data_IF_227666007632
#
_entry.id   IF_227666007632
#
_cell.length_a   1.000
_cell.length_b   1.000
_cell.length_c   1.000
_cell.angle_alpha   90.00
_cell.angle_beta   90.00
_cell.angle_gamma   90.00
#
_symmetry.space_group_name_H-M   'P 1'
#
loop_
_entity.id
_entity.type
_entity.pdbx_description
1 polymer ?
#
# COMPACT_ATOMS: atom_id res chain seq x y z
N UNK A 1 1.11 11.11 17.09
CA UNK A 1 1.65 10.69 15.83
C UNK A 1 3.07 9.72 16.94
N UNK A 2 2.72 8.24 16.69
CA UNK A 2 3.63 7.48 17.04
C UNK A 2 5.08 6.96 17.02
N UNK A 3 6.01 6.84 17.52
CA UNK A 3 7.58 6.10 16.61
C UNK A 3 7.83 5.37 17.52
N UNK A 4 8.37 4.26 16.63
CA UNK A 4 9.52 3.50 17.09
C UNK A 4 10.81 3.81 17.73
N UNK A 5 11.21 4.44 19.01
CA UNK A 5 12.94 4.25 19.57
C UNK A 5 13.20 3.08 19.04
N UNK A 6 14.40 3.55 18.55
CA UNK A 6 15.90 2.78 18.14
C UNK A 6 16.70 3.61 18.69
N UNK A 7 17.73 2.25 18.91
CA UNK A 7 18.77 1.96 19.75
C UNK A 7 19.73 2.66 18.07
N UNK A 8 20.86 3.24 18.77
CA UNK A 8 22.23 3.19 17.97
C UNK A 8 22.60 1.67 16.97
N UNK A 9 22.66 0.87 17.73
CA UNK A 9 22.69 -0.69 17.44
C UNK A 9 22.10 -1.08 16.18
N UNK A 10 20.36 -0.76 16.50
CA UNK A 10 19.54 -1.05 15.19
C UNK A 10 19.30 0.26 14.11
N UNK A 11 20.36 0.68 14.48
CA UNK A 11 20.47 1.79 13.18
C UNK A 11 21.52 1.61 12.64
N UNK A 12 22.39 0.71 12.93
CA UNK A 12 23.53 0.17 12.23
C UNK A 12 22.62 -1.03 11.36
N UNK A 13 22.10 -1.62 11.41
CA UNK A 13 21.18 -2.14 10.53
C UNK A 13 19.76 -1.98 10.08
N UNK A 14 19.35 -1.08 10.83
CA UNK A 14 17.61 -0.53 9.68
C UNK A 14 18.07 0.30 9.44
N UNK A 15 19.12 1.65 8.76
CA UNK A 15 19.25 2.83 9.30
C UNK A 15 18.72 3.63 9.92
N UNK A 16 18.74 4.95 9.73
CA UNK A 16 18.23 6.01 10.53
C UNK A 16 16.87 6.26 10.32
N UNK A 17 16.09 6.32 12.06
CA UNK A 17 15.06 6.19 12.23
C UNK A 17 14.43 7.85 12.50
N UNK A 18 13.67 8.14 12.22
CA UNK A 18 13.02 9.47 12.33
C UNK A 18 13.40 10.29 14.30
N UNK A 19 13.97 10.85 14.14
CA UNK A 19 13.40 11.74 15.62
C UNK A 19 12.46 12.32 15.75
N UNK A 20 12.13 13.00 17.08
CA UNK A 20 10.53 13.61 17.35
C UNK A 20 10.93 14.91 16.32
N UNK A 21 12.11 15.81 16.48
CA UNK A 21 12.26 17.00 15.23
C UNK A 21 11.67 16.81 13.95
N UNK A 22 12.49 15.15 13.26
CA UNK A 22 12.04 15.19 11.92
C UNK A 22 11.04 15.00 11.52
N UNK A 23 10.63 14.13 12.78
CA UNK A 23 9.04 13.17 12.41
C UNK A 23 8.22 14.85 12.16
N UNK A 24 8.03 15.96 13.37
CA UNK A 24 7.46 17.18 13.39
C UNK A 24 7.49 17.74 12.16
N UNK A 25 8.68 17.59 11.67
CA UNK A 25 8.93 18.72 10.13
C UNK A 25 8.58 17.70 9.04
N UNK A 26 8.88 16.58 8.79
CA UNK A 26 8.75 16.06 7.71
C UNK A 26 6.80 15.36 7.92
N UNK A 27 6.33 15.24 9.05
CA UNK A 27 5.04 15.33 8.87
C UNK A 27 3.52 16.13 9.08
N UNK A 28 4.60 17.36 9.77
CA UNK A 28 3.75 18.31 10.13
C UNK A 28 2.88 18.28 11.70
N UNK A 29 2.95 17.06 12.04
CA UNK A 29 1.96 16.90 13.29
C UNK A 29 3.37 16.83 14.52
N UNK A 30 2.83 18.33 14.95
CA UNK A 30 3.39 18.45 16.59
C UNK A 30 3.09 18.16 17.66
N UNK A 31 2.69 16.53 17.83
CA UNK A 31 2.76 15.98 18.66
C UNK A 31 3.08 14.81 18.73
N UNK A 32 4.20 14.37 19.24
CA UNK A 32 5.29 13.16 18.95
C UNK A 32 5.21 12.25 19.98
N UNK A 33 5.20 10.89 19.90
CA UNK A 33 5.09 10.41 21.00
C UNK A 33 6.00 8.94 20.84
N UNK A 34 6.76 8.40 21.97
CA UNK A 34 7.58 7.37 21.66
C UNK A 34 6.47 6.17 21.51
N UNK A 35 6.65 4.45 20.99
CA UNK A 35 5.44 3.90 21.17
C UNK A 35 5.24 2.96 22.01
N UNK A 36 6.30 3.31 22.96
CA UNK A 36 6.40 2.70 24.38
C UNK A 36 5.30 2.94 25.16
N UNK A 37 4.79 4.80 24.80
CA UNK A 37 4.11 5.53 25.80
C UNK A 37 2.31 5.25 25.56
N UNK A 38 2.26 4.59 24.29
CA UNK A 38 1.32 4.36 23.92
C UNK A 38 0.07 4.10 24.88
N UNK A 39 0.51 2.97 25.54
CA UNK A 39 -1.05 2.49 26.86
C UNK A 39 -1.56 3.71 27.83
N UNK A 40 0.15 4.35 28.18
CA UNK A 40 -0.57 5.55 29.40
C UNK A 40 -1.34 6.75 28.66
N UNK A 41 -1.11 6.78 27.53
CA UNK A 41 -1.73 7.95 26.68
C UNK A 41 -2.58 7.38 26.21
N UNK A 42 -2.97 6.10 25.41
CA UNK A 42 -4.12 5.48 25.58
C UNK A 42 -5.44 5.54 26.56
N UNK A 43 -4.77 4.78 27.79
CA UNK A 43 -5.47 4.67 28.91
C UNK A 43 -6.34 6.69 29.55
N UNK A 44 -5.28 7.16 29.26
CA UNK A 44 -5.50 8.82 29.43
C UNK A 44 -6.79 8.55 28.73
N UNK A 45 -6.93 9.33 27.51
CA UNK A 45 -7.69 9.74 26.44
C UNK A 45 -8.77 8.91 26.80
N UNK A 46 -8.95 7.40 27.21
CA UNK A 46 -9.91 7.09 27.17
C UNK A 46 -11.00 7.20 28.33
N UNK A 47 -10.07 7.61 29.57
CA UNK A 47 -11.03 8.51 31.10
C UNK A 47 -11.52 9.57 30.56
N UNK A 48 -11.48 10.33 29.19
CA UNK A 48 -12.13 11.45 28.75
C UNK A 48 -12.62 11.14 27.02
N UNK A 49 -13.07 9.86 26.44
CA UNK A 49 -13.42 9.69 25.63
C UNK A 49 -15.34 9.17 25.83
N UNK A 50 -16.48 9.90 25.41
CA UNK A 50 -17.63 9.26 25.64
C UNK A 50 -17.69 8.29 23.93
N UNK A 51 -17.07 8.62 22.92
CA UNK A 51 -16.97 7.90 21.90
C UNK A 51 -15.75 7.19 21.01
N UNK A 52 -15.89 6.18 21.02
CA UNK A 52 -14.47 5.59 20.16
C UNK A 52 -14.82 5.32 18.92
N UNK A 53 -13.79 5.48 17.91
CA UNK A 53 -13.59 5.06 16.59
C UNK A 53 -12.99 3.86 15.97
N UNK A 54 -12.96 2.91 15.63
CA UNK A 54 -12.21 1.80 15.95
C UNK A 54 -11.95 1.53 14.17
N UNK A 55 -10.62 0.84 14.41
CA UNK A 55 -10.99 0.37 13.00
C UNK A 55 -11.10 -1.34 12.77
N UNK A 56 -11.92 -2.22 12.10
CA UNK A 56 -12.02 -3.39 11.50
C UNK A 56 -11.61 -4.00 10.38
N UNK A 57 -10.70 -3.29 10.13
CA UNK A 57 -10.54 -3.90 8.30
C UNK A 57 -11.89 -4.71 7.32
N UNK A 58 -12.63 -3.54 7.20
CA UNK A 58 -13.77 -4.20 6.71
C UNK A 58 -13.31 -4.25 4.93
N UNK A 59 -13.54 -5.37 4.88
CA UNK A 59 -13.64 -5.43 2.92
C UNK A 59 -14.80 -6.62 3.28
N UNK A 60 -15.43 -6.57 1.99
CA UNK A 60 -16.74 -7.76 1.62
C UNK A 60 -16.24 -8.18 0.71
N UNK A 61 -14.97 -8.50 0.47
CA UNK A 61 -14.27 -9.89 -0.40
C UNK A 61 -13.68 -10.50 1.00
N UNK A 62 -13.34 -10.61 1.78
CA UNK A 62 -12.01 -10.61 2.44
C UNK A 62 -12.95 -11.75 4.12
N UNK A 63 -12.44 -13.17 3.60
CA UNK A 63 -13.46 -13.62 4.86
C UNK A 63 -12.01 -14.45 5.55
N UNK A 64 -11.70 -13.65 6.80
CA UNK A 64 -10.26 -13.26 7.28
C UNK A 64 -10.57 -14.64 8.38
N UNK A 65 -10.21 -15.87 8.40
CA UNK A 65 -10.11 -17.05 9.41
C UNK A 65 -9.27 -16.58 10.59
N UNK A 66 -8.17 -16.08 10.28
CA UNK A 66 -6.78 -15.21 11.13
C UNK A 66 -7.35 -14.03 11.60
N UNK A 67 -7.47 -13.97 13.49
CA UNK A 67 -7.71 -12.44 13.75
C UNK A 67 -7.04 -11.47 13.63
N UNK A 68 -7.19 -10.54 12.94
CA UNK A 68 -6.24 -9.37 12.35
C UNK A 68 -5.89 -9.01 13.71
N UNK A 69 -4.58 -8.14 13.47
CA UNK A 69 -4.08 -7.38 14.57
C UNK A 69 -5.42 -5.67 15.35
N UNK A 70 -5.95 -5.55 14.30
CA UNK A 70 -6.75 -4.48 14.66
C UNK A 70 -8.47 -4.97 15.11
N UNK A 71 -8.50 -6.27 14.77
CA UNK A 71 -9.72 -7.05 15.64
C UNK A 71 -8.95 -7.07 16.94
N UNK A 72 -7.92 -8.08 16.93
CA UNK A 72 -7.14 -8.35 18.67
C UNK A 72 -7.64 -6.93 19.98
N UNK A 73 -7.21 -5.24 19.20
CA UNK A 73 -7.14 -4.06 19.37
C UNK A 73 -8.53 -4.06 19.92
N UNK A 74 -9.74 -4.32 18.92
CA UNK A 74 -11.12 -3.84 19.38
C UNK A 74 -11.53 -4.74 20.38
N UNK A 75 -11.24 -5.91 20.57
CA UNK A 75 -11.89 -6.84 21.47
C UNK A 75 -10.67 -6.39 23.01
N UNK A 76 -9.99 -6.03 22.61
CA UNK A 76 -9.24 -5.95 24.01
C UNK A 76 -9.57 -4.08 24.06
N UNK A 77 -9.82 -3.56 23.39
CA UNK A 77 -10.55 -1.53 23.92
C UNK A 77 -11.98 -2.30 24.55
N UNK A 78 -12.46 -2.78 24.33
CA UNK A 78 -13.70 -3.18 24.05
C UNK A 78 -13.91 -3.70 25.96
N UNK A 79 -13.20 -4.64 25.88
CA UNK A 79 -12.76 -5.18 27.07
C UNK A 79 -12.46 -4.19 28.32
N UNK A 80 -11.51 -3.70 28.76
CA UNK A 80 -10.93 -2.78 29.28
C UNK A 80 -11.73 -1.83 29.21
N UNK A 81 -12.58 -1.48 28.62
CA UNK A 81 -13.65 0.29 28.55
C UNK A 81 -14.75 -0.22 28.22
N UNK A 82 -15.91 -1.44 28.88
CA UNK A 82 -16.73 -1.28 28.49
C UNK A 82 -17.98 -0.50 28.28
N UNK A 83 -17.81 0.72 28.86
CA UNK A 83 -18.78 1.81 29.01
C UNK A 83 -19.11 2.58 27.64
N UNK A 84 -17.73 2.59 26.93
CA UNK A 84 -17.58 3.98 26.45
C UNK A 84 -18.62 3.55 25.00
N UNK A 85 -18.69 4.32 23.90
CA UNK A 85 -19.74 4.00 22.48
C UNK A 85 -18.59 4.06 21.67
N UNK A 86 -19.09 2.94 20.80
CA UNK A 86 -18.35 2.12 20.11
C UNK A 86 -18.52 2.20 18.75
N UNK A 87 -17.81 2.72 17.69
CA UNK A 87 -18.10 3.45 16.42
C UNK A 87 -17.29 3.01 15.07
N UNK A 88 -17.53 2.54 14.14
CA UNK A 88 -16.41 1.99 12.94
C UNK A 88 -16.07 3.56 12.45
N UNK A 89 -14.60 3.35 12.58
CA UNK A 89 -13.89 4.26 11.89
C UNK A 89 -13.67 4.33 10.27
N UNK A 90 -14.11 3.32 9.48
CA UNK A 90 -14.21 3.06 8.20
C UNK A 90 -15.15 3.96 7.29
N UNK A 91 -16.54 4.07 7.64
CA UNK A 91 -17.47 5.37 6.90
C UNK A 91 -16.37 6.79 6.63
N UNK A 92 -16.09 6.90 8.32
CA UNK A 92 -15.01 8.23 7.90
C UNK A 92 -13.94 8.60 6.94
N UNK A 93 -13.17 7.59 7.43
CA UNK A 93 -12.13 7.29 6.37
C UNK A 93 -12.60 7.19 4.80
N UNK A 94 -13.56 6.16 4.26
CA UNK A 94 -14.11 6.17 3.03
C UNK A 94 -14.46 7.65 2.14
N UNK A 95 -14.96 8.12 3.81
CA UNK A 95 -14.81 9.69 3.08
C UNK A 95 -14.30 10.59 2.56
N UNK A 96 -13.47 10.71 3.50
CA UNK A 96 -12.25 10.96 3.67
C UNK A 96 -11.54 11.15 2.02
N UNK A 97 -11.33 9.33 1.93
CA UNK A 97 -10.53 8.99 0.75
C UNK A 97 -11.38 8.78 -0.55
N UNK A 98 -13.05 8.98 -0.87
CA UNK A 98 -13.55 9.47 -2.15
C UNK A 98 -13.69 10.53 -2.61
N UNK A 99 -12.76 11.68 -2.04
CA UNK A 99 -12.41 12.61 -2.94
C UNK A 99 -11.61 12.77 -2.64
N UNK A 100 -10.79 12.77 -3.67
CA UNK A 100 -8.99 13.42 -4.11
C UNK A 100 -8.69 15.08 -3.69
N UNK A 101 -7.81 15.39 -3.52
CA UNK A 101 -7.35 16.45 -3.12
C UNK A 101 -5.66 16.50 -4.69
N UNK A 102 -6.02 18.41 -5.16
CA UNK A 102 -5.35 18.03 -6.05
C UNK A 102 -3.82 17.48 -6.33
N UNK A 103 -3.32 17.80 -4.82
CA UNK A 103 -2.00 17.10 -4.53
C UNK A 103 -1.95 15.60 -4.39
N UNK A 104 -3.05 15.04 -4.53
CA UNK A 104 -3.46 13.27 -4.41
C UNK A 104 -3.50 12.97 -5.87
N UNK A 105 -4.11 13.85 -7.09
CA UNK A 105 -4.50 13.71 -7.70
C UNK A 105 -3.25 13.89 -8.68
N UNK A 106 -1.92 14.73 -8.33
CA UNK A 106 -0.63 14.67 -8.98
C UNK A 106 -0.29 13.25 -8.72
N UNK A 107 -0.29 12.92 -7.48
CA UNK A 107 0.73 11.66 -6.86
C UNK A 107 -0.03 10.51 -8.11
N UNK A 108 -1.50 10.21 -7.97
CA UNK A 108 -2.27 9.25 -8.62
C UNK A 108 -1.43 9.78 -10.79
N UNK A 109 -1.27 10.91 -11.21
CA UNK A 109 -1.03 11.22 -12.31
C UNK A 109 0.59 10.65 -12.66
N UNK A 110 1.37 11.07 -11.79
CA UNK A 110 2.81 10.50 -11.73
C UNK A 110 2.93 8.84 -11.75
N UNK A 111 1.58 7.98 -11.03
CA UNK A 111 1.76 6.57 -11.42
C UNK A 111 1.59 6.29 -12.25
N UNK A 112 0.07 6.91 -13.29
CA UNK A 112 0.14 6.67 -14.47
C UNK A 112 1.07 6.98 -15.36
N UNK A 113 1.52 8.51 -15.61
CA UNK A 113 2.75 8.67 -16.29
C UNK A 113 4.23 7.20 -16.42
N UNK A 114 4.35 7.04 -14.97
CA UNK A 114 5.36 6.04 -14.89
C UNK A 114 4.79 4.19 -15.68
N UNK A 115 3.76 4.15 -15.21
CA UNK A 115 3.11 3.31 -16.35
C UNK A 115 2.61 3.45 -17.41
N UNK A 116 2.71 4.12 -18.23
CA UNK A 116 2.53 5.03 -19.69
C UNK A 116 4.29 4.59 -20.14
N UNK A 117 5.13 4.93 -19.48
CA UNK A 117 6.39 4.88 -19.57
C UNK A 117 6.56 3.24 -19.77
N UNK A 118 6.50 2.36 -18.99
CA UNK A 118 6.83 0.93 -18.94
C UNK A 118 6.03 0.54 -19.90
N UNK A 119 4.69 0.96 -20.29
CA UNK A 119 3.91 0.61 -21.81
C UNK A 119 4.59 0.66 -23.17
N UNK A 120 5.04 1.98 -23.04
CA UNK A 120 6.01 2.42 -24.61
C UNK A 120 7.22 1.59 -24.53
N UNK A 121 7.90 1.79 -23.63
CA UNK A 121 8.94 0.18 -23.84
C UNK A 121 8.89 -1.07 -23.76
N UNK A 122 7.71 -1.45 -23.48
CA UNK A 122 7.25 -2.78 -23.79
C UNK A 122 7.29 -3.15 -25.04
N UNK A 123 6.37 -2.14 -25.59
CA UNK A 123 5.52 -1.89 -27.14
C UNK A 123 7.27 -2.11 -28.16
N UNK A 124 8.20 -1.53 -27.80
CA UNK A 124 9.51 -1.59 -28.30
C UNK A 124 10.40 -2.68 -28.63
N UNK A 125 10.19 -3.33 -26.91
CA UNK A 125 10.76 -4.79 -26.65
C UNK A 125 10.20 -5.83 -27.49
N UNK A 126 8.69 -6.19 -26.95
CA UNK A 126 7.99 -7.63 -27.31
C UNK A 126 8.36 -7.41 -28.72
N UNK A 127 8.79 -9.04 -29.35
CA UNK A 127 8.92 -9.82 -30.54
C UNK A 127 8.43 -10.87 -30.57
N UNK A 128 8.41 -11.82 -31.39
CA UNK A 128 8.46 -12.99 -31.08
C UNK A 128 9.40 -13.72 -30.46
N UNK A 129 8.99 -14.90 -29.78
CA UNK A 129 10.07 -15.56 -28.91
C UNK A 129 10.75 -14.89 -27.50
N UNK A 130 10.16 -13.50 -27.29
CA UNK A 130 9.97 -13.33 -26.32
C UNK A 130 9.37 -13.99 -25.22
N UNK A 131 9.98 -14.30 -23.60
CA UNK A 131 9.32 -14.53 -22.62
C UNK A 131 8.39 -13.26 -21.82
N UNK A 132 7.29 -13.89 -21.54
CA UNK A 132 6.14 -13.24 -20.81
C UNK A 132 6.89 -12.77 -19.39
N UNK A 133 8.27 -13.09 -18.82
CA UNK A 133 8.75 -12.63 -17.19
C UNK A 133 9.66 -11.74 -17.80
N UNK A 134 10.51 -11.61 -19.23
CA UNK A 134 11.39 -10.68 -19.53
C UNK A 134 10.19 -9.30 -20.02
N UNK A 135 9.37 -9.45 -20.68
CA UNK A 135 8.54 -8.21 -20.66
C UNK A 135 8.26 -7.77 -18.87
N UNK A 136 7.74 -8.71 -17.54
CA UNK A 136 7.55 -7.52 -16.76
C UNK A 136 8.67 -7.34 -16.32
N UNK A 137 10.06 -8.07 -16.76
CA UNK A 137 11.20 -7.59 -15.89
C UNK A 137 11.35 -5.94 -16.67
N UNK A 138 10.97 -6.08 -18.04
CA UNK A 138 11.14 -4.16 -18.13
C UNK A 138 10.39 -3.60 -17.88
N UNK A 139 9.07 -3.58 -17.47
CA UNK A 139 8.05 -3.24 -16.92
C UNK A 139 8.42 -2.83 -15.55
N UNK A 140 9.34 -3.91 -14.51
CA UNK A 140 9.73 -3.41 -13.63
C UNK A 140 11.31 -2.70 -13.83
N UNK A 141 12.19 -2.70 -14.38
CA UNK A 141 12.95 -2.10 -14.80
C UNK A 141 12.50 -0.27 -14.59
N UNK A 142 11.35 -0.29 -15.44
CA UNK A 142 10.65 1.33 -15.21
C UNK A 142 10.28 1.60 -14.80
N UNK A 143 9.68 1.09 -13.73
CA UNK A 143 8.88 1.43 -12.68
C UNK A 143 10.10 1.94 -11.55
N UNK A 144 11.00 1.48 -11.45
CA UNK A 144 12.07 1.43 -10.55
C UNK A 144 12.80 2.56 -10.81
N UNK A 145 13.43 2.73 -12.30
CA UNK A 145 14.24 3.88 -12.61
C UNK A 145 13.75 5.16 -12.85
N UNK A 146 11.85 5.29 -12.85
CA UNK A 146 11.62 6.15 -12.46
C UNK A 146 10.67 6.55 -11.08
N UNK A 147 11.50 5.93 -9.59
CA UNK A 147 10.91 5.86 -8.21
C UNK A 147 9.92 5.57 -8.11
N UNK A 148 8.95 4.51 -8.82
CA UNK A 148 8.01 3.90 -8.11
C UNK A 148 8.65 2.90 -7.11
N UNK A 149 7.50 3.13 -5.95
CA UNK A 149 7.89 2.10 -4.78
C UNK A 149 8.17 0.76 -5.25
N UNK A 150 7.24 -0.03 -5.92
CA UNK A 150 6.52 -1.13 -6.60
C UNK A 150 5.86 -1.45 -7.83
N UNK A 151 5.13 -2.21 -8.22
CA UNK A 151 4.07 -2.51 -8.83
C UNK A 151 2.80 -2.36 -8.05
N UNK A 152 1.63 -2.01 -8.38
CA UNK A 152 0.78 -1.75 -7.47
C UNK A 152 -0.10 -3.25 -7.44
N UNK A 153 0.25 -4.10 -7.69
CA UNK A 153 -0.18 -5.77 -8.01
C UNK A 153 0.60 -6.41 -8.84
N UNK A 154 0.61 -7.72 -8.87
CA UNK A 154 1.57 -8.31 -9.26
C UNK A 154 0.59 -8.54 -10.63
N UNK A 155 1.69 -7.80 -11.75
CA UNK A 155 1.61 -8.00 -13.09
C UNK A 155 1.06 -9.60 -14.12
N UNK A 156 0.20 -8.93 -14.31
CA UNK A 156 -0.24 -10.14 -15.51
C UNK A 156 0.17 -9.65 -16.89
N UNK A 157 1.25 -10.70 -17.22
CA UNK A 157 1.34 -10.90 -18.60
C UNK A 157 1.35 -12.18 -19.50
N UNK A 158 0.30 -11.61 -20.23
CA UNK A 158 -0.30 -13.55 -20.91
C UNK A 158 -0.38 -13.41 -22.67
N UNK A 159 0.77 -14.40 -23.04
CA UNK A 159 0.40 -14.65 -24.27
C UNK A 159 -0.37 -15.77 -25.18
N UNK A 160 -1.13 -15.42 -26.15
CA UNK A 160 -1.98 -16.55 -27.14
C UNK A 160 -3.42 -16.80 -25.80
N UNK A 161 -3.41 -18.71 -25.64
CA UNK A 161 -4.49 -18.82 -25.22
C UNK A 161 -4.80 -18.56 -23.70
N UNK A 162 -3.26 -18.13 -23.11
CA UNK A 162 -2.94 -17.45 -21.10
C UNK A 162 -3.35 -16.37 -21.14
N UNK A 163 -3.88 -15.32 -22.47
CA UNK A 163 -4.96 -13.91 -22.38
C UNK A 163 -6.22 -14.35 -22.41
N UNK A 164 -6.74 -15.44 -22.04
CA UNK A 164 -8.32 -15.23 -21.56
C UNK A 164 -8.54 -16.00 -20.44
N UNK A 165 -7.51 -16.05 -19.56
CA UNK A 165 -7.20 -16.44 -18.12
C UNK A 165 -6.96 -14.96 -17.37
N UNK A 166 -8.43 -14.68 -16.34
CA UNK A 166 -8.15 -13.38 -16.51
C UNK A 166 -7.45 -13.01 -15.22
N UNK A 167 -6.45 -13.90 -14.23
CA UNK A 167 -5.82 -13.85 -13.45
C UNK A 167 -4.77 -14.45 -13.80
N UNK A 168 -4.01 -14.47 -14.67
CA UNK A 168 -3.01 -15.14 -15.15
C UNK A 168 -1.58 -14.73 -14.38
N UNK A 169 -0.73 -15.36 -13.50
CA UNK A 169 -0.03 -14.97 -12.74
C UNK A 169 1.37 -15.63 -12.87
N UNK A 170 1.77 -16.42 -14.02
CA UNK A 170 2.60 -17.53 -14.40
C UNK A 170 3.93 -16.56 -14.88
N UNK A 171 3.39 -16.07 -15.97
CA UNK A 171 4.13 -15.14 -17.15
C UNK A 171 5.07 -15.71 -17.27
N UNK A 172 5.36 -17.45 -17.84
CA UNK A 172 6.42 -18.06 -18.08
C UNK A 172 6.33 -18.71 -19.36
N UNK A 173 5.57 -18.27 -20.47
CA UNK A 173 5.21 -18.40 -21.87
C UNK A 173 6.28 -18.03 -23.19
N UNK A 174 6.46 -18.12 -24.14
CA UNK A 174 7.00 -17.40 -25.20
C UNK A 174 5.55 -16.92 -26.02
N UNK A 175 5.84 -15.58 -26.71
CA UNK A 175 5.35 -14.62 -27.35
C UNK A 175 5.71 -15.49 -28.74
N UNK A 176 4.62 -15.75 -29.13
CA UNK A 176 4.68 -16.47 -30.47
C UNK A 176 4.42 -15.53 -31.75
N UNK A 177 4.97 -15.65 -33.19
CA UNK A 177 4.31 -14.52 -33.79
C UNK A 177 2.66 -14.92 -34.39
N UNK A 178 1.83 -13.78 -34.20
CA UNK A 178 0.53 -13.87 -34.12
C UNK A 178 -0.37 -13.88 -33.10
N UNK A 179 0.24 -14.25 -31.55
CA UNK A 179 -0.33 -14.24 -30.56
C UNK A 179 -0.70 -12.79 -30.09
N UNK A 180 -2.50 -12.53 -29.23
CA UNK A 180 -2.38 -11.76 -28.73
C UNK A 180 -1.90 -11.64 -27.08
N UNK A 181 -1.66 -10.59 -27.00
CA UNK A 181 -0.77 -10.26 -25.70
C UNK A 181 -1.53 -9.29 -24.74
N UNK A 182 -2.23 -10.00 -23.87
CA UNK A 182 -2.93 -9.12 -22.45
C UNK A 182 -1.44 -8.70 -21.43
N UNK A 183 -2.12 -7.34 -20.94
CA UNK A 183 -0.77 -6.81 -20.33
C UNK A 183 -1.80 -6.19 -19.06
N UNK A 184 -1.55 -6.55 -18.41
CA UNK A 184 -2.74 -5.92 -16.95
C UNK A 184 -1.07 -5.28 -16.06
N UNK A 185 -0.89 -4.31 -15.36
CA UNK A 185 -0.45 -3.55 -15.04
C UNK A 185 -0.08 -2.41 -14.18
N UNK A 186 0.43 -1.69 -13.39
CA UNK A 186 0.16 -0.31 -12.74
C UNK A 186 1.29 -0.33 -11.75
N UNK A 187 1.93 0.96 -11.79
CA UNK A 187 3.11 1.54 -10.81
C UNK A 187 2.30 1.78 -9.56
N UNK A 188 2.91 1.67 -8.44
CA UNK A 188 2.63 2.43 -7.20
C UNK A 188 3.49 3.60 -7.01
N UNK A 189 3.36 4.97 -6.93
CA UNK A 189 4.11 5.83 -6.62
C UNK A 189 3.70 6.81 -4.87
N UNK A 190 4.40 7.00 -4.37
CA UNK A 190 4.26 7.73 -2.95
C UNK A 190 2.76 6.59 -2.38
N UNK A 191 2.40 5.50 -2.47
CA UNK A 191 1.21 4.60 -2.07
C UNK A 191 -0.24 5.19 -2.90
N UNK A 192 0.16 5.77 -4.18
CA UNK A 192 -0.75 5.78 -5.31
C UNK A 192 -0.54 5.18 -6.57
N UNK A 193 -1.63 4.48 -6.89
CA UNK A 193 -1.43 3.40 -7.90
C UNK A 193 -2.05 3.96 -9.08
N UNK A 194 -1.72 3.41 -10.42
CA UNK A 194 -1.80 3.89 -11.88
C UNK A 194 -2.87 2.80 -12.14
#
# INVERSE_FOLDING_TARGET
LFLKKTSAYIAVWEGHKYTEAEATATSGITTVHWKEEFPAIFNMLMNHAENVYLNTNENDRASIIVTSRDARFVTDTKSRFPLHNYERSAPIMAKLRTSKSEFEKQLIQTACDITNKAFRRVLAFVKPGVMEYEIEAEIMHTFLSNRATRQAYGSIIASGANACVLHYVDNNQPCNDGDLLLMDFGAEYANYCA
#
